data_IF_398064910774
#
_entry.id   IF_398064910774
#
_cell.length_a   1.000
_cell.length_b   1.000
_cell.length_c   1.000
_cell.angle_alpha   90.00
_cell.angle_beta   90.00
_cell.angle_gamma   90.00
#
_symmetry.space_group_name_H-M   'P 1'
#
loop_
_entity.id
_entity.type
_entity.pdbx_description
1 polymer ?
#
# COMPACT_ATOMS: atom_id res chain seq x y z
N UNK A 1 -83.97 20.93 -27.75
CA UNK A 1 -83.12 19.40 -26.53
C UNK A 1 -81.76 19.34 -26.87
N UNK A 2 -80.96 18.98 -26.51
CA UNK A 2 -79.55 19.12 -26.48
C UNK A 2 -79.29 17.36 -26.89
N UNK A 3 -77.84 17.73 -27.21
CA UNK A 3 -76.81 16.65 -26.18
C UNK A 3 -75.28 16.63 -27.18
N UNK A 4 -74.50 16.33 -25.95
CA UNK A 4 -72.95 16.94 -25.42
C UNK A 4 -72.11 15.56 -26.77
N UNK A 5 -70.44 16.32 -26.60
CA UNK A 5 -70.00 15.82 -26.35
C UNK A 5 -68.59 14.83 -27.33
N UNK A 6 -67.64 14.86 -28.07
CA UNK A 6 -66.25 14.02 -27.67
C UNK A 6 -64.95 15.21 -28.12
N UNK A 7 -64.29 14.56 -27.61
CA UNK A 7 -63.06 15.43 -27.62
C UNK A 7 -61.95 14.86 -28.44
N UNK A 8 -61.05 15.41 -29.27
CA UNK A 8 -59.46 15.47 -29.47
C UNK A 8 -59.04 16.87 -29.54
N UNK A 9 -57.81 16.86 -28.35
CA UNK A 9 -56.77 16.44 -27.61
C UNK A 9 -55.55 17.15 -29.00
N UNK A 10 -55.41 18.79 -28.13
CA UNK A 10 -54.01 19.18 -28.49
C UNK A 10 -53.01 19.40 -27.68
N UNK A 11 -52.28 18.52 -27.36
CA UNK A 11 -51.07 18.40 -26.47
C UNK A 11 -50.35 19.50 -26.34
N UNK A 12 -50.29 20.46 -25.42
CA UNK A 12 -49.45 21.38 -25.31
C UNK A 12 -48.57 20.67 -23.94
N UNK A 13 -46.95 20.59 -24.50
CA UNK A 13 -46.02 19.75 -22.93
C UNK A 13 -45.88 20.92 -22.46
N UNK A 14 -46.07 20.70 -20.76
CA UNK A 14 -45.46 21.04 -19.49
C UNK A 14 -44.05 20.30 -19.05
N UNK A 15 -42.81 20.35 -19.62
CA UNK A 15 -42.22 19.81 -18.97
C UNK A 15 -41.64 20.64 -17.57
N UNK A 16 -42.40 19.39 -16.51
CA UNK A 16 -42.67 19.61 -14.65
C UNK A 16 -40.95 18.97 -15.06
N UNK A 17 -39.90 19.98 -14.42
CA UNK A 17 -38.67 19.80 -13.94
C UNK A 17 -39.10 19.58 -12.40
N UNK A 18 -39.30 17.75 -12.74
CA UNK A 18 -39.49 17.55 -11.12
C UNK A 18 -38.15 17.64 -10.29
N UNK A 19 -38.19 18.20 -9.12
CA UNK A 19 -37.06 18.58 -8.21
C UNK A 19 -36.70 17.06 -7.60
N UNK A 20 -35.73 16.79 -8.12
CA UNK A 20 -34.44 15.56 -7.76
C UNK A 20 -34.50 15.77 -6.49
N UNK A 21 -35.11 15.34 -5.10
CA UNK A 21 -34.27 15.12 -3.73
C UNK A 21 -33.03 14.87 -4.25
N UNK A 22 -32.20 15.18 -4.15
CA UNK A 22 -30.56 14.83 -4.03
C UNK A 22 -30.31 14.83 -2.41
N UNK A 23 -30.96 13.26 -2.04
CA UNK A 23 -30.33 12.99 -1.11
C UNK A 23 -28.88 12.99 -0.71
N UNK A 24 -27.90 14.23 -1.07
CA UNK A 24 -27.29 14.61 -0.54
C UNK A 24 -26.47 13.79 0.87
N UNK A 25 -26.22 12.26 1.29
CA UNK A 25 -25.05 11.94 2.20
C UNK A 25 -24.23 12.51 2.37
N UNK A 26 -23.73 13.54 2.89
CA UNK A 26 -22.69 14.33 2.73
C UNK A 26 -22.52 15.69 4.34
N UNK A 27 -21.42 15.18 5.37
CA UNK A 27 -21.26 15.70 6.44
C UNK A 27 -22.68 15.25 7.24
N UNK A 28 -21.98 13.95 7.69
CA UNK A 28 -22.61 13.40 8.94
C UNK A 28 -21.21 13.89 9.87
N UNK A 29 -21.02 15.01 11.02
CA UNK A 29 -19.64 15.52 10.72
C UNK A 29 -18.82 14.08 11.67
N UNK A 30 -18.08 13.60 11.18
CA UNK A 30 -17.23 12.71 11.93
C UNK A 30 -16.46 13.20 12.91
N UNK A 31 -16.96 13.05 14.35
CA UNK A 31 -15.95 13.10 15.52
C UNK A 31 -15.29 12.05 16.04
N UNK A 32 -14.50 12.34 17.24
CA UNK A 32 -13.81 11.21 17.51
C UNK A 32 -12.78 10.72 16.32
N UNK A 33 -12.61 9.17 16.90
CA UNK A 33 -11.76 7.96 16.14
C UNK A 33 -12.49 7.86 15.07
N UNK A 34 -13.24 7.71 14.87
CA UNK A 34 -14.54 7.76 13.96
C UNK A 34 -13.76 8.77 12.54
N UNK A 35 -13.54 9.90 13.17
CA UNK A 35 -12.67 10.66 12.18
C UNK A 35 -11.41 10.41 11.89
N UNK A 36 -10.63 9.87 12.73
CA UNK A 36 -9.58 9.53 12.38
C UNK A 36 -9.06 8.00 11.49
N UNK A 37 -10.50 7.36 11.84
CA UNK A 37 -10.32 6.05 10.66
C UNK A 37 -10.43 6.76 9.23
N UNK A 38 -11.32 7.21 8.85
CA UNK A 38 -11.43 7.60 7.84
C UNK A 38 -10.29 8.26 7.40
N UNK A 39 -9.95 9.54 7.70
CA UNK A 39 -8.48 9.79 7.31
C UNK A 39 -7.55 8.94 7.40
N UNK A 40 -7.23 8.06 8.35
CA UNK A 40 -6.17 6.93 8.31
C UNK A 40 -6.25 6.09 6.83
N UNK A 41 -7.38 6.01 6.28
CA UNK A 41 -7.98 5.31 5.23
C UNK A 41 -6.99 5.56 4.28
N UNK A 42 -7.45 7.24 3.96
CA UNK A 42 -7.02 8.16 2.96
C UNK A 42 -5.95 7.94 3.15
N UNK A 43 -4.74 8.45 3.84
CA UNK A 43 -3.64 8.65 4.38
C UNK A 43 -2.91 7.59 4.29
N UNK A 44 -3.46 6.02 4.64
CA UNK A 44 -2.09 5.02 4.12
C UNK A 44 -2.41 4.44 2.75
N UNK A 45 -3.60 5.58 2.26
CA UNK A 45 -3.80 4.85 0.49
C UNK A 45 -2.60 5.25 -0.39
N UNK A 46 -1.58 6.03 0.56
CA UNK A 46 -0.32 6.78 -0.47
C UNK A 46 0.71 6.78 0.18
N UNK A 47 1.94 6.53 -0.81
CA UNK A 47 3.26 6.31 -0.09
C UNK A 47 3.61 7.96 0.52
N UNK A 48 3.27 8.86 0.25
CA UNK A 48 3.82 10.10 0.66
C UNK A 48 2.57 10.93 1.37
N UNK A 49 3.15 10.87 2.70
CA UNK A 49 2.46 11.55 4.00
C UNK A 49 1.97 13.47 3.99
N UNK A 50 1.16 14.02 4.12
CA UNK A 50 1.59 15.33 4.24
C UNK A 50 1.19 16.04 6.34
N UNK A 51 1.47 16.63 6.66
CA UNK A 51 1.19 16.69 8.12
C UNK A 51 0.06 16.74 8.47
N UNK A 52 -1.00 17.39 7.57
CA UNK A 52 -2.39 16.91 7.91
C UNK A 52 -2.82 15.18 8.15
N UNK A 53 -1.68 14.24 8.01
CA UNK A 53 -2.22 12.71 8.11
C UNK A 53 -1.90 12.07 9.47
N UNK A 54 -0.60 13.33 9.98
CA UNK A 54 -0.38 12.79 11.20
C UNK A 54 -1.41 12.38 12.23
N UNK A 55 -2.00 13.31 12.53
CA UNK A 55 -2.87 12.72 13.80
C UNK A 55 -3.36 11.51 13.73
N UNK A 56 -4.09 11.05 12.45
CA UNK A 56 -4.80 9.70 12.14
C UNK A 56 -4.18 8.47 12.12
N UNK A 57 -2.78 9.06 11.14
CA UNK A 57 -1.56 7.86 11.34
C UNK A 57 -0.95 7.51 13.08
N UNK A 58 -0.93 8.84 13.82
CA UNK A 58 -0.36 8.12 15.04
C UNK A 58 -1.33 7.08 15.63
N UNK A 59 -2.52 7.74 15.36
CA UNK A 59 -3.77 7.10 16.21
C UNK A 59 -3.71 5.86 15.64
N UNK A 60 -3.37 5.38 14.54
CA UNK A 60 -3.27 3.94 13.53
C UNK A 60 -2.08 2.98 14.41
N UNK A 61 -1.41 3.71 14.19
CA UNK A 61 0.22 3.06 14.45
C UNK A 61 0.17 2.95 16.34
N UNK A 62 -0.07 3.94 17.37
CA UNK A 62 -0.20 3.22 18.38
C UNK A 62 -1.23 2.38 18.69
N UNK A 63 -2.03 1.56 17.65
CA UNK A 63 -2.39 0.51 18.25
C UNK A 63 -1.38 -0.66 17.60
N UNK A 64 -0.65 -1.82 19.13
CA UNK A 64 0.45 -2.13 18.63
C UNK A 64 -0.13 -3.17 20.05
N UNK A 65 -0.09 -4.43 19.55
CA UNK A 65 -0.13 -5.38 20.83
C UNK A 65 1.25 -6.33 20.93
N UNK A 66 1.49 -7.35 21.68
CA UNK A 66 2.45 -8.55 21.70
C UNK A 66 2.46 -8.99 20.45
N UNK A 67 1.40 -9.70 19.58
CA UNK A 67 1.79 -10.71 18.85
C UNK A 67 0.93 -9.94 17.73
N UNK A 68 1.63 -10.04 16.34
CA UNK A 68 1.14 -9.35 14.98
C UNK A 68 0.01 -9.23 14.54
N UNK A 69 -0.42 -10.45 14.70
CA UNK A 69 -2.41 -10.83 14.49
C UNK A 69 -3.25 -9.90 15.15
N UNK A 70 -2.98 -9.47 16.32
CA UNK A 70 -3.45 -9.18 17.14
C UNK A 70 -3.60 -7.72 16.90
N UNK A 71 -2.32 -7.04 16.47
CA UNK A 71 -1.93 -5.57 16.05
C UNK A 71 -2.71 -5.44 14.42
N UNK A 72 -2.54 -6.04 13.61
CA UNK A 72 -3.56 -6.57 12.51
C UNK A 72 -5.11 -6.09 12.94
N UNK A 73 -5.86 -7.04 13.88
CA UNK A 73 -7.12 -7.06 14.36
C UNK A 73 -7.28 -6.03 14.92
N UNK A 74 -6.52 -5.15 15.67
CA UNK A 74 -6.84 -4.27 16.15
C UNK A 74 -6.76 -2.87 15.37
N UNK A 75 -5.82 -2.76 14.45
CA UNK A 75 -5.75 -2.04 13.11
C UNK A 75 -7.36 -2.33 12.02
N UNK A 76 -7.29 -3.19 12.11
CA UNK A 76 -8.77 -3.23 10.96
C UNK A 76 -9.80 -2.34 12.20
N UNK A 77 -10.04 -3.31 13.45
CA UNK A 77 -11.33 -2.96 14.00
C UNK A 77 -11.07 -1.13 14.19
N UNK A 78 -9.83 -0.53 13.97
CA UNK A 78 -9.78 1.10 14.20
C UNK A 78 -10.24 1.51 13.04
N UNK A 79 -10.01 0.92 11.98
CA UNK A 79 -10.23 1.45 10.44
C UNK A 79 -11.73 1.22 9.88
N UNK A 80 -12.62 -0.05 10.51
CA UNK A 80 -13.76 -0.21 10.46
C UNK A 80 -14.86 0.62 11.38
N UNK A 81 -14.22 1.68 12.11
CA UNK A 81 -14.99 2.92 12.92
C UNK A 81 -15.41 3.75 11.70
N UNK A 82 -14.64 3.74 10.38
CA UNK A 82 -14.77 4.59 9.35
C UNK A 82 -15.95 3.48 8.63
N UNK A 83 -17.44 4.29 8.90
CA UNK A 83 -18.69 3.90 7.54
C UNK A 83 -18.26 3.19 6.05
N UNK A 84 -17.49 4.04 5.57
CA UNK A 84 -17.01 3.37 4.31
C UNK A 84 -16.40 1.96 4.27
N UNK A 85 -15.71 1.98 5.37
CA UNK A 85 -14.48 0.64 4.96
C UNK A 85 -15.38 -0.70 4.73
N UNK A 86 -16.44 -0.61 5.18
CA UNK A 86 -16.76 -2.27 4.70
C UNK A 86 -18.50 -1.67 4.10
N UNK A 87 -18.77 -0.55 2.87
CA UNK A 87 -19.48 -0.34 2.38
C UNK A 87 -19.77 -0.95 0.99
N UNK A 88 -18.28 -1.65 0.81
CA UNK A 88 -18.14 -2.63 -0.61
C UNK A 88 -16.65 -3.65 -0.31
N UNK A 89 -16.54 -4.58 -1.12
CA UNK A 89 -15.86 -5.76 -0.97
C UNK A 89 -14.77 -5.05 -0.69
N UNK A 90 -14.57 -4.64 -2.30
CA UNK A 90 -13.33 -3.65 -2.18
C UNK A 90 -12.98 -2.78 -1.60
N UNK A 91 -13.65 -2.04 -0.51
CA UNK A 91 -13.14 -1.41 0.44
C UNK A 91 -12.69 -2.15 1.57
N UNK A 92 -13.86 -3.18 1.78
CA UNK A 92 -13.33 -3.82 2.68
C UNK A 92 -11.77 -5.04 2.54
N UNK A 93 -11.23 -4.92 1.53
CA UNK A 93 -10.48 -5.95 1.33
C UNK A 93 -9.24 -4.48 1.17
N UNK A 94 -9.31 -3.42 0.77
CA UNK A 94 -8.32 -1.56 1.07
C UNK A 94 -8.01 -2.46 2.82
N UNK A 95 -9.21 -2.11 3.71
CA UNK A 95 -8.94 -2.11 5.27
C UNK A 95 -7.92 -3.23 5.78
N UNK A 96 -7.99 -4.40 5.06
CA UNK A 96 -7.67 -5.26 5.31
C UNK A 96 -5.96 -5.65 5.14
N UNK A 97 -5.95 -4.72 3.93
CA UNK A 97 -4.43 -4.82 2.77
C UNK A 97 -3.66 -4.00 3.67
N UNK A 98 -4.23 -2.84 3.82
CA UNK A 98 -3.78 -1.34 4.77
C UNK A 98 -3.40 -2.12 6.17
N UNK A 99 -3.50 -2.78 7.15
CA UNK A 99 -4.36 -3.35 8.21
C UNK A 99 -2.42 -4.52 7.98
N UNK A 100 -2.48 -5.47 7.17
CA UNK A 100 -1.40 -5.77 6.84
C UNK A 100 -0.10 -5.70 6.28
N UNK A 101 0.16 -4.55 5.34
CA UNK A 101 0.82 -3.83 5.02
C UNK A 101 1.53 -2.26 5.17
N UNK A 102 1.09 -1.56 5.87
CA UNK A 102 1.14 -0.47 7.06
C UNK A 102 2.59 -0.43 7.72
N UNK A 103 3.18 0.36 7.03
CA UNK A 103 4.79 0.19 7.79
C UNK A 103 5.04 -1.00 8.20
N UNK A 104 5.04 -2.17 7.07
CA UNK A 104 5.97 -3.08 6.56
C UNK A 104 6.91 -3.67 5.24
N UNK A 105 5.99 -2.52 4.57
CA UNK A 105 6.49 -2.81 3.16
C UNK A 105 7.38 -1.56 2.59
N UNK A 106 8.14 -0.93 3.13
CA UNK A 106 9.26 0.00 3.28
C UNK A 106 10.45 -0.71 3.25
N UNK A 107 11.82 -0.32 2.24
CA UNK A 107 12.92 -1.37 2.30
C UNK A 107 13.60 -1.58 3.67
N UNK A 108 13.33 -0.85 4.83
CA UNK A 108 14.39 -1.25 5.71
C UNK A 108 13.11 -2.48 6.43
N UNK A 109 11.71 -2.44 6.79
CA UNK A 109 11.33 -3.38 6.85
C UNK A 109 11.52 -4.68 6.48
N UNK A 110 11.45 -4.41 5.17
CA UNK A 110 11.88 -5.84 3.79
C UNK A 110 12.89 -6.61 4.16
N UNK A 111 13.85 -5.52 4.23
CA UNK A 111 15.64 -5.80 4.99
C UNK A 111 15.52 -6.50 6.00
N UNK A 112 14.71 -6.42 7.01
CA UNK A 112 14.35 -7.23 7.85
C UNK A 112 13.81 -8.10 8.07
N UNK A 113 12.67 -8.15 7.66
CA UNK A 113 11.97 -9.62 7.82
C UNK A 113 12.56 -10.64 6.69
N UNK A 114 12.57 -10.59 5.41
CA UNK A 114 13.07 -11.06 4.02
C UNK A 114 14.73 -11.87 4.35
N UNK A 115 15.52 -11.75 5.52
CA UNK A 115 16.77 -12.24 5.77
C UNK A 115 16.38 -13.67 6.35
N UNK A 116 16.90 -14.70 4.83
CA UNK A 116 17.15 -15.95 5.20
C UNK A 116 18.35 -16.64 5.22
N UNK A 117 18.56 -17.62 5.83
CA UNK A 117 20.06 -18.48 6.22
C UNK A 117 20.01 -19.63 5.71
N UNK A 118 21.09 -19.79 4.76
CA UNK A 118 20.94 -20.73 4.18
C UNK A 118 21.75 -22.31 4.91
N UNK A 119 20.91 -22.70 5.08
CA UNK A 119 21.16 -24.13 6.35
C UNK A 119 22.50 -24.77 5.91
N UNK A 120 23.68 -24.22 5.13
CA UNK A 120 24.74 -24.68 4.52
C UNK A 120 25.63 -24.55 5.86
N UNK A 121 26.84 -25.49 5.73
CA UNK A 121 28.17 -24.90 6.72
C UNK A 121 28.47 -23.57 6.79
N UNK A 122 28.47 -23.23 5.68
CA UNK A 122 29.19 -21.12 5.02
C UNK A 122 27.77 -20.78 5.22
N UNK A 123 26.97 -21.17 5.80
CA UNK A 123 25.95 -20.15 6.22
C UNK A 123 25.80 -18.99 5.75
N UNK A 124 25.15 -18.55 4.45
CA UNK A 124 25.37 -17.13 4.08
C UNK A 124 24.06 -17.21 4.12
N UNK A 125 23.90 -15.47 4.75
CA UNK A 125 22.83 -14.50 5.20
C UNK A 125 22.12 -13.90 4.06
N UNK A 126 20.96 -14.22 3.22
CA UNK A 126 20.73 -13.04 1.96
C UNK A 126 18.97 -12.52 2.47
N UNK A 127 18.84 -11.64 1.28
CA UNK A 127 17.61 -11.04 1.65
C UNK A 127 16.96 -11.56 0.71
N UNK A 128 15.43 -12.13 0.76
CA UNK A 128 15.18 -12.84 -0.54
C UNK A 128 14.32 -11.54 -1.04
N UNK A 129 14.24 -11.72 -2.72
CA UNK A 129 14.24 -10.44 -3.37
C UNK A 129 12.29 -10.95 -4.03
N UNK A 130 11.80 -11.47 -2.96
CA UNK A 130 10.11 -11.74 -3.48
C UNK A 130 9.80 -10.96 -2.84
N UNK A 131 8.84 -10.10 -3.38
CA UNK A 131 8.04 -9.14 -2.70
C UNK A 131 6.85 -9.93 -1.80
N UNK A 132 6.44 -10.08 -0.25
CA UNK A 132 5.50 -10.13 -0.36
C UNK A 132 4.62 -10.18 -0.71
N UNK A 133 3.40 -11.39 -0.39
CA UNK A 133 2.15 -11.22 -0.55
C UNK A 133 1.02 -10.35 0.09
N UNK A 134 1.36 -9.87 1.35
CA UNK A 134 0.60 -9.13 1.56
C UNK A 134 1.27 -7.53 1.41
N UNK A 135 2.18 -7.26 0.72
CA UNK A 135 3.10 -6.04 0.52
C UNK A 135 2.11 -5.77 -0.93
N UNK A 136 2.44 -6.71 -1.95
CA UNK A 136 1.89 -6.64 -3.27
C UNK A 136 0.02 -6.16 -3.06
N UNK A 137 -0.67 -6.68 -2.33
CA UNK A 137 -2.35 -6.97 -2.08
C UNK A 137 -2.37 -5.11 -1.83
N UNK A 138 -1.26 -4.40 -0.96
CA UNK A 138 -1.43 -3.62 -0.78
C UNK A 138 -1.24 -2.54 -1.39
N UNK A 139 0.62 -2.37 -1.80
CA UNK A 139 0.97 -1.29 -3.05
C UNK A 139 0.27 -1.31 -4.43
N UNK A 140 -0.26 -3.00 -4.95
CA UNK A 140 -1.21 -2.67 -5.86
C UNK A 140 -2.70 -2.56 -6.11
N UNK A 141 -3.25 -1.87 -4.56
CA UNK A 141 -4.72 -1.70 -4.46
C UNK A 141 -5.26 -1.11 -5.68
N UNK A 142 -6.53 -1.42 -5.98
CA UNK A 142 -6.91 -0.61 -6.95
C UNK A 142 -7.25 0.79 -6.65
N UNK A 143 -7.44 1.10 -4.87
CA UNK A 143 -7.01 2.37 -3.91
C UNK A 143 -6.10 2.93 -3.61
N UNK A 144 -5.17 2.92 -3.75
CA UNK A 144 -4.04 3.03 -3.43
C UNK A 144 -2.90 3.51 -4.31
N UNK A 145 -2.21 4.50 -4.17
CA UNK A 145 -1.24 5.13 -4.89
C UNK A 145 -0.30 5.15 -4.30
N UNK A 146 0.92 3.76 -4.57
CA UNK A 146 2.15 3.76 -4.55
C UNK A 146 3.02 4.30 -5.78
N UNK A 147 2.52 5.29 -6.56
CA UNK A 147 3.47 4.72 -8.20
C UNK A 147 4.52 5.70 -7.55
N UNK A 148 5.97 5.02 -7.91
CA UNK A 148 7.18 5.66 -7.79
C UNK A 148 8.20 5.86 -6.31
N UNK A 149 6.51 4.93 -5.41
CA UNK A 149 7.25 4.98 -3.83
C UNK A 149 7.33 3.60 -3.13
N UNK A 150 7.45 2.33 -4.55
CA UNK A 150 7.15 0.98 -4.13
C UNK A 150 8.20 0.79 -3.80
N UNK A 151 9.28 -0.05 -2.42
CA UNK A 151 10.78 -0.55 -2.94
C UNK A 151 11.30 -1.02 -3.49
N UNK A 152 12.11 -0.92 -4.18
CA UNK A 152 13.13 -1.87 -5.12
C UNK A 152 13.63 -2.70 -5.00
N UNK A 153 14.30 -4.06 -5.25
CA UNK A 153 15.30 -4.65 -5.25
C UNK A 153 16.75 -4.63 -5.86
N UNK A 154 17.42 -4.25 -4.92
CA UNK A 154 18.79 -4.30 -6.13
C UNK A 154 19.53 -5.35 -5.81
N UNK A 155 20.55 -5.40 -7.30
CA UNK A 155 21.21 -6.50 -7.19
C UNK A 155 21.08 -8.15 -7.20
N UNK A 156 21.25 -8.95 -7.29
CA UNK A 156 21.00 -10.62 -6.84
C UNK A 156 21.19 -10.96 -5.11
N UNK A 157 20.27 -11.85 -4.59
CA UNK A 157 20.46 -12.68 -3.08
C UNK A 157 21.95 -12.69 -2.95
N UNK A 158 22.61 -13.53 -3.64
CA UNK A 158 23.79 -14.16 -3.06
C UNK A 158 24.70 -13.87 -3.63
N UNK A 159 24.55 -12.39 -3.90
CA UNK A 159 25.88 -11.25 -4.17
C UNK A 159 25.34 -10.04 -3.08
N UNK A 160 24.70 -9.96 -1.64
CA UNK A 160 24.17 -9.00 -1.13
C UNK A 160 23.73 -8.24 -1.72
N UNK A 161 22.03 -8.75 -2.53
CA UNK A 161 21.44 -7.83 -2.92
C UNK A 161 20.15 -7.65 -1.55
N UNK A 162 19.73 -6.49 -1.78
CA UNK A 162 18.83 -5.76 -0.70
C UNK A 162 17.47 -4.81 -1.13
N UNK A 163 16.65 -4.84 -0.58
CA UNK A 163 15.45 -3.80 -1.24
C UNK A 163 16.02 -2.34 -0.53
N UNK A 164 15.78 -1.46 -1.59
CA UNK A 164 15.73 0.06 -1.29
C UNK A 164 14.82 0.96 -1.84
N UNK A 165 14.37 2.26 -0.99
CA UNK A 165 13.46 3.09 -1.51
C UNK A 165 13.33 3.40 -2.90
N UNK A 166 12.23 3.41 -3.53
CA UNK A 166 12.04 3.49 -4.94
C UNK A 166 13.25 4.61 -5.72
N UNK A 167 12.99 6.07 -5.03
CA UNK A 167 14.10 7.39 -4.82
C UNK A 167 15.37 7.26 -4.77
N UNK A 168 16.01 5.97 -3.96
CA UNK A 168 17.17 5.51 -3.90
C UNK A 168 17.84 5.05 -4.64
N UNK A 169 17.14 4.10 -5.74
CA UNK A 169 17.44 2.85 -6.25
C UNK A 169 18.54 3.13 -7.36
N UNK A 170 18.48 4.06 -8.04
CA UNK A 170 19.95 4.03 -9.29
C UNK A 170 21.00 4.55 -8.69
N UNK A 171 20.94 5.11 -7.63
CA UNK A 171 22.02 4.79 -6.95
C UNK A 171 22.82 4.04 -6.33
N UNK A 172 21.63 3.17 -5.27
CA UNK A 172 22.05 2.02 -5.14
C UNK A 172 22.65 0.47 -6.31
N UNK A 173 21.70 1.11 -7.26
CA UNK A 173 21.96 -0.24 -7.86
C UNK A 173 23.72 0.35 -8.78
N UNK A 174 24.65 1.40 -9.20
CA UNK A 174 25.34 1.98 -9.35
C UNK A 174 26.69 1.47 -7.99
N UNK A 175 25.85 1.98 -6.88
CA UNK A 175 27.03 1.05 -5.73
C UNK A 175 27.30 -0.03 -6.14
N UNK A 176 26.26 -0.88 -6.04
CA UNK A 176 25.88 -2.35 -5.85
C UNK A 176 26.83 -2.95 -6.89
N UNK A 177 26.84 -1.98 -8.49
CA UNK A 177 27.48 -2.67 -9.46
C UNK A 177 29.22 -2.66 -9.64
N UNK A 178 29.21 -1.29 -8.79
CA UNK A 178 30.73 -0.66 -9.07
C UNK A 178 31.14 -1.85 -7.77
N UNK A 179 30.53 -2.11 -6.36
CA UNK A 179 31.46 -3.26 -6.07
C UNK A 179 31.13 -4.40 -6.53
N UNK A 180 30.70 -5.22 -7.11
CA UNK A 180 30.67 -5.93 -7.95
C UNK A 180 31.59 -6.63 -8.71
N UNK A 181 31.95 -5.40 -9.66
CA UNK A 181 32.56 -5.04 -10.84
C UNK A 181 34.17 -5.57 -9.71
N UNK A 182 34.34 -4.60 -8.43
CA UNK A 182 35.74 -5.02 -8.01
C UNK A 182 36.28 -5.77 -7.43
N UNK A 183 35.07 -6.74 -6.40
CA UNK A 183 35.22 -7.87 -6.65
C UNK A 183 35.55 -9.11 -7.64
N UNK A 184 34.54 -9.34 -8.74
CA UNK A 184 35.13 -9.83 -9.74
C UNK A 184 36.47 -9.87 -10.65
N UNK A 185 36.94 -8.41 -10.50
CA UNK A 185 38.25 -8.11 -10.61
C UNK A 185 39.15 -8.73 -9.90
N UNK A 186 39.31 -8.59 -8.28
CA UNK A 186 40.03 -9.48 -7.86
C UNK A 186 40.21 -10.88 -7.31
N UNK A 187 39.18 -11.41 -7.61
CA UNK A 187 38.67 -12.62 -7.76
C UNK A 187 39.52 -13.42 -9.42
N UNK A 188 39.44 -12.50 -10.26
CA UNK A 188 40.30 -13.11 -11.38
C UNK A 188 42.15 -12.60 -11.20
N UNK A 189 42.25 -11.62 -10.52
CA UNK A 189 43.61 -11.11 -10.52
C UNK A 189 44.17 -12.89 -8.97
N UNK A 190 43.57 -13.25 -8.37
CA UNK A 190 43.41 -14.11 -7.22
C UNK A 190 43.85 -15.65 -8.11
N UNK A 191 43.01 -15.97 -8.90
CA UNK A 191 42.99 -16.97 -10.12
C UNK A 191 44.04 -17.28 -11.05
N UNK A 192 44.89 -16.24 -11.26
CA UNK A 192 45.53 -16.05 -12.05
C UNK A 192 47.18 -15.69 -11.01
N UNK A 193 47.33 -15.54 -10.06
CA UNK A 193 48.55 -15.05 -9.48
C UNK A 193 48.73 -17.37 -8.59
N UNK A 194 47.59 -17.63 -8.90
CA UNK A 194 47.67 -19.08 -7.96
C UNK A 194 48.28 -20.22 -8.66
N UNK A 195 48.57 -20.18 -10.22
CA UNK A 195 48.82 -21.21 -10.87
C UNK A 195 50.37 -21.77 -11.56
N UNK A 196 50.62 -21.14 -10.62
CA UNK A 196 52.11 -21.43 -10.57
C UNK A 196 52.80 -22.26 -9.11
N UNK A 197 52.52 -23.56 -9.19
CA UNK A 197 53.19 -24.50 -8.74
C UNK A 197 53.05 -25.78 -9.36
#
# INVERSE_FOLDING_TARGET
MQRKNLIASAALAVAAFGAIPATASAQEILTGDTRLACEAILCLATGTQPSECTPSLRRYFSISYRKLSDTIRGRVNFLNLCPVANQTPQMSALVNAQANGAGRCDAASLNAVLRSWTGSDDGMVYVSNQMPSYCTAYTTHAYTDFSGTVPRYVGIPERGGYWVEARDYDRALAEYNARIKAEDEERRRASWGGGGN
#
